data_IF_727005292605
#
_entry.id   IF_727005292605
#
_cell.length_a   1.000
_cell.length_b   1.000
_cell.length_c   1.000
_cell.angle_alpha   90.00
_cell.angle_beta   90.00
_cell.angle_gamma   90.00
#
_symmetry.space_group_name_H-M   'P 1'
#
loop_
_entity.id
_entity.type
_entity.pdbx_description
1 polymer ?
#
# COMPACT_ATOMS: atom_id res chain seq x y z
N UNK A 1 5.77 51.34 21.64
CA UNK A 1 5.94 49.98 20.60
C UNK A 1 4.65 49.13 20.38
N UNK A 2 4.33 48.86 19.15
CA UNK A 2 3.31 48.22 18.39
C UNK A 2 3.68 47.23 17.67
N UNK A 3 3.18 46.45 17.36
CA UNK A 3 3.62 45.31 16.61
C UNK A 3 2.62 45.70 15.29
N UNK A 4 2.87 45.33 14.30
CA UNK A 4 2.03 44.85 13.19
C UNK A 4 2.40 43.87 12.40
N UNK A 5 1.77 43.19 11.42
CA UNK A 5 1.74 42.36 10.16
C UNK A 5 2.06 42.65 9.52
N UNK A 6 2.69 42.48 8.21
CA UNK A 6 3.02 42.67 6.79
C UNK A 6 2.04 41.62 6.10
N UNK A 7 1.22 42.10 5.60
CA UNK A 7 0.42 40.90 4.30
C UNK A 7 1.26 39.34 4.09
N UNK A 8 1.92 38.85 4.29
CA UNK A 8 2.89 38.00 4.21
C UNK A 8 2.35 36.92 5.72
N UNK A 9 1.71 37.99 6.76
CA UNK A 9 1.96 37.40 8.42
C UNK A 9 3.34 37.54 9.16
N UNK A 10 4.45 38.53 8.67
CA UNK A 10 5.40 38.47 9.00
C UNK A 10 5.52 39.55 10.20
N UNK A 11 6.08 39.59 11.55
CA UNK A 11 5.37 40.36 12.65
C UNK A 11 6.82 41.76 12.47
N UNK A 12 6.41 43.04 12.77
CA UNK A 12 7.27 44.34 12.61
C UNK A 12 6.98 44.97 13.75
N UNK A 13 7.97 44.84 14.47
CA UNK A 13 8.16 46.01 15.73
C UNK A 13 7.89 47.39 15.06
N UNK A 14 7.16 48.22 15.88
CA UNK A 14 7.26 49.67 15.67
C UNK A 14 7.13 50.29 16.77
N UNK A 15 8.51 51.31 16.98
CA UNK A 15 8.34 51.97 18.08
C UNK A 15 8.13 53.41 17.91
N UNK A 16 8.65 54.26 16.64
CA UNK A 16 8.24 55.42 16.43
C UNK A 16 7.74 55.41 14.70
N UNK A 17 6.81 56.55 14.57
CA UNK A 17 6.40 56.80 12.96
C UNK A 17 7.51 56.32 11.97
N UNK A 18 8.52 56.86 12.12
CA UNK A 18 9.38 56.28 11.25
C UNK A 18 10.08 55.12 10.84
N UNK A 19 9.24 54.46 11.73
CA UNK A 19 9.60 52.59 11.70
C UNK A 19 8.47 51.68 10.74
N UNK A 20 7.47 52.51 10.58
CA UNK A 20 6.54 51.79 9.85
C UNK A 20 7.06 51.28 8.34
N UNK A 21 7.08 50.07 7.91
CA UNK A 21 7.40 49.64 6.41
C UNK A 21 6.63 50.35 5.48
N UNK A 22 7.20 50.23 4.41
CA UNK A 22 6.33 50.98 3.82
C UNK A 22 5.26 50.37 2.68
N UNK A 23 5.44 48.78 2.87
CA UNK A 23 4.78 47.70 2.31
C UNK A 23 3.26 48.34 2.80
N UNK A 24 2.59 46.58 2.49
CA UNK A 24 0.88 46.97 2.80
C UNK A 24 1.48 46.02 3.89
N UNK A 25 0.77 46.49 5.65
CA UNK A 25 0.46 45.73 6.52
C UNK A 25 -0.44 45.94 7.27
N UNK A 26 -1.48 45.84 8.64
CA UNK A 26 -2.10 45.25 9.03
C UNK A 26 -1.97 44.90 10.37
N UNK A 27 -3.22 45.73 10.91
CA UNK A 27 -2.62 45.69 12.84
C UNK A 27 -3.46 44.03 12.93
N UNK A 28 -3.98 43.65 12.26
CA UNK A 28 -5.03 42.38 12.84
C UNK A 28 -4.12 41.01 12.37
N UNK A 29 -3.41 40.84 13.52
CA UNK A 29 -2.58 39.55 13.68
C UNK A 29 -3.70 38.05 12.77
N UNK A 30 -2.70 37.54 12.38
CA UNK A 30 -3.04 36.34 11.51
C UNK A 30 -3.75 35.39 12.82
N UNK A 31 -5.16 34.78 12.24
CA UNK A 31 -5.74 33.56 13.38
C UNK A 31 -4.97 32.99 13.82
N UNK A 32 -5.31 31.73 14.66
CA UNK A 32 -4.78 30.86 14.94
C UNK A 32 -5.47 29.82 14.50
N UNK A 33 -4.82 29.04 13.90
CA UNK A 33 -5.63 27.52 13.60
C UNK A 33 -5.07 27.75 11.89
N UNK A 34 -4.61 28.85 11.27
CA UNK A 34 -4.51 28.57 9.79
C UNK A 34 -3.23 28.27 9.47
N UNK A 35 -2.61 27.36 8.77
CA UNK A 35 -1.64 26.59 8.33
C UNK A 35 -0.61 27.48 7.02
N UNK A 36 0.52 28.24 6.72
CA UNK A 36 1.18 28.09 5.65
C UNK A 36 1.28 27.55 4.28
N UNK A 37 1.18 28.04 3.63
CA UNK A 37 1.21 29.37 3.01
C UNK A 37 -0.19 30.53 3.60
N UNK A 38 0.05 31.45 4.06
CA UNK A 38 -1.25 32.50 3.64
C UNK A 38 -0.99 33.42 3.99
N UNK A 39 -2.06 34.82 3.62
CA UNK A 39 -1.66 36.44 3.68
C UNK A 39 -3.04 36.93 3.70
N UNK A 40 -3.02 38.64 4.30
CA UNK A 40 -4.05 39.27 4.12
C UNK A 40 -4.59 39.79 3.12
N UNK A 41 -5.68 39.60 2.62
CA UNK A 41 -6.58 40.34 1.59
C UNK A 41 -6.78 41.71 1.35
N UNK A 42 -6.82 42.31 2.64
CA UNK A 42 -7.09 43.42 2.57
C UNK A 42 -8.27 43.78 3.95
N UNK A 43 -9.22 42.55 4.23
CA UNK A 43 -9.74 42.66 5.14
C UNK A 43 -10.18 41.47 6.53
N UNK A 44 -9.65 40.52 5.60
CA UNK A 44 -9.25 39.11 6.26
C UNK A 44 -7.76 38.10 5.84
N UNK A 45 -7.55 37.45 6.82
CA UNK A 45 -6.37 36.49 6.76
C UNK A 45 -7.36 34.75 5.54
N UNK A 46 -6.61 35.08 4.63
CA UNK A 46 -6.48 33.75 3.59
C UNK A 46 -5.49 33.03 3.86
N UNK A 47 -6.05 31.89 4.33
CA UNK A 47 -4.96 30.45 4.88
C UNK A 47 -5.30 28.98 4.77
N UNK A 48 -5.14 27.82 4.94
CA UNK A 48 -5.58 27.00 4.88
C UNK A 48 -6.00 26.53 6.58
N UNK A 49 -6.93 25.71 6.73
CA UNK A 49 -7.47 25.26 8.04
C UNK A 49 -6.69 23.98 8.23
N UNK A 50 -6.42 23.83 9.43
CA UNK A 50 -5.60 22.39 9.54
C UNK A 50 -6.68 21.61 8.70
N UNK A 51 -7.84 21.31 9.05
CA UNK A 51 -8.64 20.04 8.53
C UNK A 51 -8.55 20.21 7.03
N UNK A 52 -8.20 21.13 6.33
CA UNK A 52 -8.27 21.36 5.05
C UNK A 52 -6.93 21.07 4.56
N UNK A 53 -5.83 21.29 5.40
CA UNK A 53 -4.23 20.85 5.19
C UNK A 53 -4.43 19.22 5.90
N UNK A 54 -4.89 18.57 6.53
CA UNK A 54 -4.97 17.26 6.70
C UNK A 54 -5.36 16.45 5.35
N UNK A 55 -6.60 17.31 4.93
CA UNK A 55 -7.22 16.13 3.91
C UNK A 55 -6.47 16.68 2.44
N UNK A 56 -5.57 17.77 2.46
CA UNK A 56 -4.61 17.66 1.34
C UNK A 56 -3.26 16.61 1.42
N UNK A 57 -3.12 16.25 2.41
CA UNK A 57 -2.21 15.01 3.06
C UNK A 57 -2.29 14.22 1.85
N UNK A 58 -1.32 13.87 1.24
CA UNK A 58 -1.68 12.31 0.23
C UNK A 58 -1.78 11.08 1.89
N UNK A 59 -2.51 10.87 1.15
CA UNK A 59 -2.44 8.81 2.04
C UNK A 59 -1.12 8.29 1.86
N UNK A 60 -0.40 7.76 2.93
CA UNK A 60 1.20 7.41 2.49
C UNK A 60 0.63 6.09 1.53
N UNK A 61 1.57 5.80 0.73
CA UNK A 61 1.30 4.83 -0.70
C UNK A 61 0.77 3.25 0.29
N UNK A 62 0.04 2.77 -0.18
CA UNK A 62 -0.87 1.45 0.58
C UNK A 62 0.66 0.57 0.74
N UNK A 63 1.23 0.15 1.66
CA UNK A 63 2.03 -0.66 1.40
C UNK A 63 1.20 -2.29 2.58
N UNK A 64 1.07 -3.10 1.69
CA UNK A 64 0.80 -4.48 2.62
C UNK A 64 1.16 -4.54 3.61
N UNK A 65 0.01 -4.91 4.58
CA UNK A 65 0.53 -5.29 5.86
C UNK A 65 1.48 -6.53 6.07
N UNK A 66 2.42 -6.38 6.96
CA UNK A 66 3.30 -7.68 7.09
C UNK A 66 2.35 -9.02 6.67
N UNK A 67 1.01 -9.31 7.90
CA UNK A 67 0.37 -9.85 7.94
C UNK A 67 -0.28 -10.56 6.31
N UNK A 68 -0.69 -9.29 5.75
CA UNK A 68 -1.36 -9.78 4.31
C UNK A 68 -0.04 -10.20 2.59
N UNK A 69 1.01 -10.21 3.19
CA UNK A 69 2.20 -10.31 2.48
C UNK A 69 2.28 -11.83 2.72
N UNK A 70 2.63 -12.33 4.53
CA UNK A 70 2.49 -13.73 5.15
C UNK A 70 1.31 -14.17 4.49
N UNK A 71 0.34 -13.84 4.33
CA UNK A 71 -0.99 -14.51 4.00
C UNK A 71 -0.86 -15.38 2.70
N UNK A 72 -0.02 -13.85 1.56
CA UNK A 72 -0.22 -14.03 0.46
C UNK A 72 0.70 -15.56 0.24
N UNK A 73 2.13 -15.28 0.79
CA UNK A 73 3.14 -16.22 0.41
C UNK A 73 2.50 -17.98 1.38
N UNK A 74 1.78 -17.95 2.22
CA UNK A 74 1.22 -19.35 2.12
C UNK A 74 0.36 -19.36 1.49
N UNK A 75 -1.04 -18.71 0.49
CA UNK A 75 -1.55 -19.43 -0.26
C UNK A 75 -1.02 -19.38 -1.49
N UNK A 76 0.21 -19.12 -1.93
CA UNK A 76 1.15 -19.38 -2.96
C UNK A 76 1.83 -20.88 -2.82
N UNK A 77 2.17 -20.98 -1.45
CA UNK A 77 2.55 -22.45 -1.04
C UNK A 77 1.92 -23.16 -0.88
N UNK A 78 0.37 -23.20 -0.22
CA UNK A 78 -0.97 -24.47 -0.24
C UNK A 78 -1.40 -24.28 -1.99
N UNK A 79 -1.36 -23.52 -2.84
CA UNK A 79 -1.21 -23.72 -4.51
C UNK A 79 -0.45 -24.54 -5.30
N UNK A 80 0.92 -24.41 -4.71
CA UNK A 80 1.62 -25.32 -5.39
C UNK A 80 2.07 -26.70 -4.99
N UNK A 81 2.04 -26.60 -3.24
CA UNK A 81 1.40 -27.94 -2.93
C UNK A 81 0.29 -28.86 -3.42
N UNK A 82 -0.71 -28.43 -3.68
CA UNK A 82 -1.73 -28.97 -4.11
C UNK A 82 -1.51 -29.54 -5.26
N UNK A 83 -0.94 -28.39 -6.67
CA UNK A 83 -0.66 -28.97 -7.90
C UNK A 83 0.70 -29.86 -7.62
N UNK A 84 1.52 -30.34 -7.05
CA UNK A 84 2.32 -31.45 -7.28
C UNK A 84 1.58 -32.76 -6.28
N UNK A 85 0.83 -32.47 -5.60
CA UNK A 85 -0.28 -33.47 -5.07
C UNK A 85 -0.62 -33.94 -6.32
N UNK A 86 -1.69 -33.45 -7.02
CA UNK A 86 -2.28 -33.91 -8.02
C UNK A 86 -1.15 -34.43 -8.77
N UNK A 87 0.00 -34.32 -9.35
CA UNK A 87 0.98 -34.80 -10.58
C UNK A 87 1.13 -36.21 -9.89
N UNK A 88 1.42 -36.29 -8.84
CA UNK A 88 1.67 -37.65 -7.72
C UNK A 88 0.66 -38.27 -7.86
N UNK A 89 -0.91 -37.94 -7.54
CA UNK A 89 -1.79 -38.68 -8.09
C UNK A 89 -1.86 -39.38 -9.28
N UNK A 90 -1.94 -38.33 -10.45
CA UNK A 90 -2.00 -38.91 -11.71
C UNK A 90 -0.54 -39.50 -11.96
N UNK A 91 0.73 -39.34 -11.99
CA UNK A 91 1.55 -40.54 -11.54
C UNK A 91 1.42 -42.18 -11.27
N UNK A 92 0.94 -42.21 -9.44
CA UNK A 92 0.44 -43.26 -9.44
C UNK A 92 -1.02 -43.99 -9.89
N UNK A 93 -1.74 -43.63 -10.27
CA UNK A 93 -2.62 -43.64 -11.26
C UNK A 93 -2.24 -44.34 -12.51
N UNK A 94 -1.08 -43.99 -13.19
CA UNK A 94 -0.38 -44.72 -14.84
C UNK A 94 0.24 -45.87 -14.35
N UNK A 95 1.16 -45.77 -13.32
CA UNK A 95 1.76 -46.59 -12.58
C UNK A 95 1.07 -47.94 -12.27
N UNK A 96 0.19 -48.14 -11.31
CA UNK A 96 -0.98 -48.71 -11.14
C UNK A 96 -1.91 -49.69 -12.53
N UNK A 97 -1.87 -49.15 -13.17
CA UNK A 97 -2.60 -48.79 -14.62
C UNK A 97 -1.56 -50.07 -15.73
N UNK A 98 -0.06 -49.65 -15.60
CA UNK A 98 0.82 -50.40 -16.23
C UNK A 98 0.79 -51.51 -15.09
N UNK A 99 1.17 -51.44 -14.03
CA UNK A 99 1.17 -52.61 -13.01
C UNK A 99 0.24 -53.93 -14.09
N UNK A 100 -0.93 -53.37 -13.75
CA UNK A 100 -2.21 -54.37 -14.23
C UNK A 100 -2.01 -55.03 -15.24
N UNK A 101 -1.58 -54.41 -16.21
CA UNK A 101 -1.76 -54.54 -17.75
C UNK A 101 -0.26 -55.44 -17.34
N UNK A 102 0.93 -55.17 -16.98
CA UNK A 102 2.13 -56.54 -17.30
C UNK A 102 1.48 -57.54 -16.11
N UNK A 103 1.09 -57.86 -15.36
CA UNK A 103 0.47 -58.72 -14.58
C UNK A 103 -0.47 -59.57 -15.58
N UNK A 104 -1.64 -59.19 -16.26
CA UNK A 104 -2.34 -59.51 -17.19
C UNK A 104 -1.48 -60.43 -18.15
N UNK A 105 -0.01 -59.60 -18.67
CA UNK A 105 0.94 -59.94 -19.73
C UNK A 105 1.36 -61.10 -19.53
N UNK A 106 1.81 -61.28 -18.36
CA UNK A 106 2.87 -62.33 -17.57
C UNK A 106 1.76 -64.22 -17.78
N UNK A 107 0.86 -63.28 -17.15
CA UNK A 107 -0.25 -64.37 -16.75
C UNK A 107 -0.60 -65.24 -18.11
N UNK A 108 -0.99 -64.55 -18.84
CA UNK A 108 -1.30 -64.92 -20.59
C UNK A 108 -0.05 -65.93 -21.28
N UNK A 109 1.07 -65.43 -20.99
CA UNK A 109 2.42 -66.39 -21.06
C UNK A 109 2.90 -67.45 -20.32
N UNK A 110 2.26 -66.96 -19.03
CA UNK A 110 2.97 -68.50 -18.38
C UNK A 110 1.49 -69.34 -19.04
N UNK A 111 0.46 -69.20 -18.94
CA UNK A 111 -0.51 -70.14 -19.54
C UNK A 111 -0.37 -70.31 -20.82
N UNK A 112 0.44 -69.72 -22.10
CA UNK A 112 0.69 -70.36 -23.06
C UNK A 112 1.95 -71.04 -23.00
N UNK A 113 2.51 -70.93 -22.44
CA UNK A 113 4.30 -72.18 -22.01
C UNK A 113 3.23 -73.02 -21.36
N UNK A 114 2.97 -73.31 -20.17
CA UNK A 114 2.20 -74.66 -19.17
C UNK A 114 1.15 -75.57 -20.18
N UNK A 115 0.71 -74.71 -21.27
CA UNK A 115 -0.83 -75.04 -21.82
C UNK A 115 0.12 -76.58 -22.75
N UNK A 116 1.01 -76.07 -23.03
CA UNK A 116 2.35 -76.60 -24.12
C UNK A 116 2.98 -78.29 -23.44
N UNK A 117 2.72 -78.53 -22.45
CA UNK A 117 2.73 -79.90 -21.71
C UNK A 117 2.04 -80.67 -21.56
#
# INVERSE_FOLDING_TARGET
MKIIYLYDGTPVIVQKEEDYPNESWTETPPPEGIYQPYYFDGDEWIGTSKEDWEAMQDSPPLTPKDIEMLVSKLQLQVMIGNVKTKELEDKLKITEKTLAQTVLKVTELENKIGGNA
#
